data_IF_438734022326
#
_entry.id   IF_438734022326
#
_cell.length_a   1.000
_cell.length_b   1.000
_cell.length_c   1.000
_cell.angle_alpha   90.00
_cell.angle_beta   90.00
_cell.angle_gamma   90.00
#
_symmetry.space_group_name_H-M   'P 1'
#
loop_
_entity.id
_entity.type
_entity.pdbx_description
1 polymer ?
#
# COMPACT_ATOMS: atom_id res chain seq x y z
N UNK A 1 9.10 -20.29 3.98
CA UNK A 1 8.14 -19.32 3.98
C UNK A 1 6.88 -19.46 4.93
N UNK A 2 6.53 -19.06 6.11
CA UNK A 2 5.07 -19.37 6.79
C UNK A 2 3.90 -18.24 6.43
N UNK A 3 3.00 -19.23 5.75
CA UNK A 3 1.75 -18.40 5.06
C UNK A 3 0.56 -18.59 5.74
N UNK A 4 -0.32 -17.43 6.63
CA UNK A 4 -2.05 -18.03 7.00
C UNK A 4 -2.78 -17.06 6.66
N UNK A 5 -3.57 -17.10 6.52
CA UNK A 5 -5.31 -16.47 6.39
C UNK A 5 -5.80 -16.38 7.87
N UNK A 6 -5.61 -15.18 8.22
CA UNK A 6 -6.28 -15.06 9.65
C UNK A 6 -6.77 -13.63 9.99
N UNK A 7 -8.30 -13.84 10.62
CA UNK A 7 -9.13 -13.20 10.74
C UNK A 7 -8.70 -12.05 11.97
N UNK A 8 -8.07 -11.02 11.82
CA UNK A 8 -7.95 -10.11 12.76
C UNK A 8 -9.07 -8.62 13.25
N UNK A 9 -9.66 -8.82 14.87
CA UNK A 9 -10.46 -7.95 15.12
C UNK A 9 -10.48 -6.33 15.38
N UNK A 10 -10.94 -5.83 14.83
CA UNK A 10 -11.15 -4.40 14.58
C UNK A 10 -12.49 -3.60 15.03
N UNK A 11 -12.31 -2.61 15.46
CA UNK A 11 -13.48 -1.72 16.03
C UNK A 11 -14.65 -1.81 15.03
N UNK A 12 -14.51 -1.84 13.59
CA UNK A 12 -15.88 -2.05 12.58
C UNK A 12 -16.23 -3.52 12.61
N UNK A 13 -15.26 -4.32 12.72
CA UNK A 13 -15.29 -6.06 12.39
C UNK A 13 -13.94 -6.65 12.24
N UNK A 14 -13.96 -7.87 11.82
CA UNK A 14 -12.92 -8.88 11.50
C UNK A 14 -12.14 -8.94 9.89
N UNK A 15 -10.78 -8.44 9.80
CA UNK A 15 -9.99 -8.02 9.15
C UNK A 15 -9.51 -9.22 8.09
N UNK A 16 -10.15 -9.91 7.40
CA UNK A 16 -9.75 -11.30 6.93
C UNK A 16 -8.29 -10.43 6.04
N UNK A 17 -7.29 -11.37 6.64
CA UNK A 17 -5.81 -10.61 6.58
C UNK A 17 -5.35 -11.93 5.93
N UNK A 18 -4.43 -11.60 4.83
CA UNK A 18 -2.99 -12.74 4.34
C UNK A 18 -1.85 -12.31 5.33
N UNK A 19 -1.37 -13.29 6.23
CA UNK A 19 -0.32 -13.03 6.37
C UNK A 19 1.05 -13.95 5.89
N UNK A 20 2.29 -13.41 5.72
CA UNK A 20 3.29 -14.16 5.03
C UNK A 20 4.99 -13.49 6.00
N UNK A 21 5.40 -14.62 6.41
CA UNK A 21 6.68 -14.16 6.82
C UNK A 21 8.05 -15.08 6.39
N UNK A 22 9.63 -14.90 6.75
CA UNK A 22 10.19 -15.96 6.83
C UNK A 22 9.96 -16.78 7.33
N UNK A 23 10.95 -17.96 7.48
CA UNK A 23 11.47 -18.93 8.32
C UNK A 23 11.99 -18.45 9.23
N UNK A 24 12.24 -18.70 11.03
CA UNK A 24 13.31 -18.25 11.78
C UNK A 24 12.24 -17.19 12.70
N UNK A 25 13.56 -16.96 13.91
CA UNK A 25 12.43 -16.01 15.15
C UNK A 25 12.61 -14.82 14.47
N UNK A 26 12.93 -14.43 13.68
CA UNK A 26 12.71 -12.94 13.48
C UNK A 26 13.75 -12.07 14.83
N UNK A 27 13.40 -10.48 15.55
CA UNK A 27 12.13 -10.22 15.33
C UNK A 27 12.22 -9.23 13.73
N UNK A 28 11.41 -9.67 12.43
CA UNK A 28 11.14 -9.26 11.22
C UNK A 28 10.50 -7.53 10.91
N UNK A 29 10.89 -6.84 10.64
CA UNK A 29 10.40 -5.57 10.44
C UNK A 29 8.64 -5.77 9.24
N UNK A 30 8.12 -5.06 9.97
CA UNK A 30 6.89 -5.22 9.28
C UNK A 30 6.40 -4.67 7.99
N UNK A 31 5.59 -5.23 6.83
CA UNK A 31 5.05 -4.79 6.37
C UNK A 31 3.74 -4.68 6.00
N UNK A 32 3.14 -3.46 6.03
CA UNK A 32 1.45 -3.43 5.39
C UNK A 32 1.31 -2.73 4.38
N UNK A 33 0.99 -4.12 3.68
CA UNK A 33 1.07 -4.52 1.98
C UNK A 33 -0.70 -4.37 1.35
N UNK A 34 -1.10 -3.05 0.99
CA UNK A 34 -2.48 -2.52 0.52
C UNK A 34 -2.91 -2.61 -0.76
N UNK A 35 -4.07 -3.32 -0.65
CA UNK A 35 -4.60 -4.30 -2.38
C UNK A 35 -4.98 -3.11 -2.98
N UNK A 36 -4.80 -2.70 -4.12
CA UNK A 36 -5.73 -2.61 -5.57
C UNK A 36 -7.47 -2.60 -5.21
N UNK A 37 -7.92 -1.91 -5.93
CA UNK A 37 -9.50 -1.62 -6.19
C UNK A 37 -9.86 -2.85 -6.40
N UNK A 38 -9.49 -4.02 -7.45
CA UNK A 38 -10.06 -5.11 -7.58
C UNK A 38 -9.73 -6.78 -6.46
N UNK A 39 -9.29 -5.82 -5.35
CA UNK A 39 -9.43 -6.67 -4.15
C UNK A 39 -7.92 -7.41 -4.07
N UNK A 40 -7.96 -8.11 -3.20
CA UNK A 40 -6.70 -9.13 -2.95
C UNK A 40 -6.48 -10.10 -3.32
N UNK A 41 -6.23 -9.90 -4.90
CA UNK A 41 -6.54 -11.19 -6.01
C UNK A 41 -5.01 -11.77 -6.04
N UNK A 42 -4.98 -13.03 -6.64
CA UNK A 42 -3.77 -14.21 -6.04
C UNK A 42 -2.71 -13.48 -6.68
N UNK A 43 -2.31 -12.38 -7.08
CA UNK A 43 -1.17 -12.10 -8.02
C UNK A 43 -1.13 -11.04 -6.31
N UNK A 44 -1.30 -10.29 -5.70
CA UNK A 44 -0.92 -9.41 -4.36
C UNK A 44 -0.59 -10.19 -3.27
N UNK A 45 -0.97 -11.71 -3.13
CA UNK A 45 -0.41 -12.71 -2.41
C UNK A 45 1.13 -13.39 -2.97
N UNK A 46 1.52 -13.13 -4.46
CA UNK A 46 2.45 -12.99 -4.53
C UNK A 46 3.11 -12.20 -4.79
N UNK A 47 2.88 -11.02 -4.33
CA UNK A 47 3.76 -10.33 -4.49
C UNK A 47 3.90 -9.59 -2.77
N UNK A 48 2.98 -10.27 -2.01
CA UNK A 48 3.46 -10.54 -0.62
C UNK A 48 4.23 -11.16 -0.19
N UNK A 49 4.22 -12.73 -0.47
CA UNK A 49 5.51 -13.38 -0.57
C UNK A 49 6.51 -12.93 -1.19
N UNK A 50 7.21 -12.21 -2.21
CA UNK A 50 8.43 -11.60 -2.67
C UNK A 50 8.98 -10.75 -1.99
N UNK A 51 8.07 -9.53 -0.89
CA UNK A 51 8.36 -8.98 -0.03
C UNK A 51 9.14 -9.61 1.09
N UNK A 52 8.37 -10.66 1.39
CA UNK A 52 8.45 -11.28 2.65
C UNK A 52 9.67 -12.66 2.67
N UNK A 53 10.20 -12.48 1.23
CA UNK A 53 10.96 -13.39 1.01
C UNK A 53 12.11 -12.75 1.19
N UNK A 54 12.35 -11.25 1.40
CA UNK A 54 13.75 -10.33 1.38
C UNK A 54 13.37 -9.65 3.33
N UNK A 55 13.26 -10.98 3.81
CA UNK A 55 13.03 -10.43 5.28
C UNK A 55 11.80 -9.70 6.18
N UNK A 56 10.71 -9.47 5.66
CA UNK A 56 9.90 -8.98 6.17
C UNK A 56 8.07 -9.64 7.06
N UNK A 57 7.81 -9.37 7.58
CA UNK A 57 6.70 -9.88 7.79
C UNK A 57 5.71 -8.71 6.99
N UNK A 58 4.65 -9.46 6.38
CA UNK A 58 3.96 -8.82 5.49
C UNK A 58 2.46 -9.51 5.72
N UNK A 59 1.46 -8.23 5.64
CA UNK A 59 0.04 -7.85 6.05
C UNK A 59 -0.77 -7.76 5.07
N UNK A 60 -1.25 -8.52 4.16
CA UNK A 60 -2.17 -8.27 3.06
C UNK A 60 -3.86 -8.17 3.58
N UNK A 61 -4.18 -7.02 4.19
CA UNK A 61 -5.25 -7.44 4.61
C UNK A 61 -6.54 -6.90 3.33
N UNK A 62 -7.23 -7.24 3.64
CA UNK A 62 -8.99 -7.43 2.70
C UNK A 62 -9.38 -5.69 3.14
N UNK A 63 -9.48 -4.92 2.74
CA UNK A 63 -9.54 -3.46 2.86
C UNK A 63 -11.58 -2.88 2.65
N UNK A 64 -12.03 -4.08 2.14
CA UNK A 64 -13.32 -3.84 2.35
C UNK A 64 -14.33 -5.33 2.92
N UNK A 65 -13.41 -5.04 3.56
CA UNK A 65 -14.35 -6.55 4.88
C UNK A 65 -15.75 -5.89 5.94
N UNK A 66 -15.42 -4.57 5.78
CA UNK A 66 -16.70 -3.85 6.48
C UNK A 66 -18.05 -4.13 5.26
N UNK A 67 -18.14 -4.48 4.00
CA UNK A 67 -19.52 -4.52 2.96
C UNK A 67 -19.05 -6.06 2.79
N UNK A 68 -17.63 -6.59 2.59
CA UNK A 68 -17.70 -8.31 2.18
C UNK A 68 -16.61 -8.83 2.96
N UNK A 69 -16.74 -10.24 3.62
CA UNK A 69 -15.35 -10.87 3.51
C UNK A 69 -14.22 -11.59 2.65
N UNK A 70 -14.99 -10.99 1.35
CA UNK A 70 -13.77 -10.81 0.16
C UNK A 70 -14.49 -10.39 -1.10
N UNK A 71 -13.72 -10.51 -2.38
CA UNK A 71 -13.96 -9.59 -2.95
C UNK A 71 -13.21 -10.05 -4.32
N UNK A 72 -13.34 -10.22 -5.13
CA UNK A 72 -12.27 -10.32 -6.60
C UNK A 72 -13.49 -10.28 -7.75
N UNK A 73 -12.70 -9.03 -8.68
CA UNK A 73 -13.29 -9.24 -9.98
C UNK A 73 -13.37 -9.85 -11.07
N UNK A 74 -14.37 -9.90 -11.10
CA UNK A 74 -15.10 -10.61 -12.68
C UNK A 74 -14.90 -9.79 -13.90
N UNK A 75 -13.94 -9.23 -14.32
CA UNK A 75 -13.78 -8.36 -15.66
C UNK A 75 -14.70 -8.87 -16.77
N UNK A 76 -15.18 -9.99 -16.60
CA UNK A 76 -16.86 -10.16 -17.32
C UNK A 76 -17.72 -9.84 -17.39
N UNK A 77 -17.71 -9.34 -15.86
CA UNK A 77 -18.92 -9.03 -15.52
C UNK A 77 -19.39 -7.10 -15.27
N UNK A 78 -19.94 -6.50 -15.87
CA UNK A 78 -20.46 -4.82 -15.22
C UNK A 78 -20.53 -5.09 -14.44
N UNK A 79 -22.15 -5.63 -13.79
CA UNK A 79 -22.32 -5.65 -12.59
C UNK A 79 -21.05 -5.88 -11.10
N UNK A 80 -20.05 -6.77 -11.43
CA UNK A 80 -18.92 -6.56 -10.94
C UNK A 80 -18.44 -5.49 -10.82
N UNK A 81 -17.78 -4.77 -11.71
CA UNK A 81 -17.49 -3.64 -11.94
C UNK A 81 -18.18 -2.74 -11.31
N UNK A 82 -19.19 -2.68 -11.29
CA UNK A 82 -20.20 -1.58 -10.71
C UNK A 82 -19.59 -2.04 -9.01
N UNK A 83 -19.88 -3.06 -8.54
CA UNK A 83 -19.35 -3.49 -6.71
C UNK A 83 -18.25 -3.29 -6.86
N UNK A 84 -17.12 -3.45 -7.73
CA UNK A 84 -16.04 -2.54 -7.10
C UNK A 84 -15.62 -1.10 -6.81
N UNK A 85 -16.39 -0.49 -8.12
CA UNK A 85 -16.71 1.46 -7.53
C UNK A 85 -17.72 1.48 -6.52
N UNK A 86 -18.26 0.59 -5.92
CA UNK A 86 -19.11 0.98 -4.89
C UNK A 86 -18.29 0.77 -3.88
N UNK A 87 -17.39 -0.05 -3.70
CA UNK A 87 -16.61 -0.82 -2.42
C UNK A 87 -15.48 -0.06 -2.26
N UNK A 88 -15.30 0.24 -3.21
CA UNK A 88 -13.86 1.90 -3.86
C UNK A 88 -14.47 3.43 -3.13
N UNK A 89 -15.43 3.48 -3.43
CA UNK A 89 -16.07 4.27 -3.16
C UNK A 89 -16.37 4.93 -1.59
N UNK A 90 -16.63 3.46 -1.12
CA UNK A 90 -16.98 3.20 1.09
C UNK A 90 -15.92 3.38 1.07
N UNK A 91 -14.31 3.23 1.02
CA UNK A 91 -13.04 2.99 1.69
C UNK A 91 -12.73 4.50 1.97
N UNK A 92 -13.14 5.13 3.14
CA UNK A 92 -12.41 6.03 3.87
C UNK A 92 -10.94 5.87 4.56
N UNK A 93 -10.39 7.35 4.50
CA UNK A 93 -8.75 7.23 4.98
C UNK A 93 -8.82 7.15 6.44
N UNK A 94 -9.90 7.71 6.78
CA UNK A 94 -10.23 7.75 8.45
C UNK A 94 -10.53 6.07 8.98
N UNK A 95 -11.04 5.16 8.08
CA UNK A 95 -11.24 3.57 8.34
C UNK A 95 -10.12 2.94 8.26
N UNK A 96 -9.18 3.05 6.99
CA UNK A 96 -7.76 2.67 6.64
C UNK A 96 -6.93 3.16 7.97
N UNK A 97 -7.06 3.93 8.38
CA UNK A 97 -6.43 4.47 9.84
C UNK A 97 -6.54 3.54 11.10
N UNK A 98 -7.96 3.31 11.26
CA UNK A 98 -8.52 2.30 12.14
C UNK A 98 -7.92 0.87 11.89
N UNK A 99 -7.89 0.07 10.52
CA UNK A 99 -7.44 -0.60 10.10
C UNK A 99 -5.71 -0.80 10.33
N UNK A 100 -5.01 -0.01 10.16
CA UNK A 100 -3.76 -0.20 10.47
C UNK A 100 -3.46 0.14 12.13
N UNK A 101 -4.38 0.71 13.16
CA UNK A 101 -3.95 0.36 14.56
C UNK A 101 -4.48 -0.88 14.51
N UNK A 102 -5.51 -1.95 14.13
CA UNK A 102 -5.59 -2.95 14.64
C UNK A 102 -4.34 -4.09 13.92
N UNK A 103 -4.49 -3.88 12.89
CA UNK A 103 -2.93 -5.09 12.24
C UNK A 103 -1.62 -4.77 13.11
N UNK A 104 -1.61 -3.39 13.27
CA UNK A 104 -0.03 -3.10 14.39
C UNK A 104 -0.34 -3.80 15.62
N UNK A 105 -1.65 -3.40 16.30
CA UNK A 105 -1.71 -4.12 17.39
C UNK A 105 -1.48 -5.68 17.34
N UNK A 106 -1.84 -6.52 16.54
CA UNK A 106 -2.16 -7.92 16.04
C UNK A 106 -0.52 -7.84 15.76
N UNK A 107 0.47 -7.52 14.85
CA UNK A 107 2.05 -7.61 14.81
C UNK A 107 2.61 -7.36 15.82
N UNK A 108 2.19 -6.59 16.98
CA UNK A 108 3.02 -6.32 18.01
C UNK A 108 2.85 -7.60 18.80
N UNK A 109 1.92 -8.20 18.86
CA UNK A 109 1.42 -9.42 19.67
C UNK A 109 2.44 -10.70 19.33
N UNK A 110 2.87 -10.50 17.86
CA UNK A 110 3.80 -11.61 17.71
C UNK A 110 5.41 -11.90 18.19
N UNK A 111 5.66 -12.64 18.64
CA UNK A 111 7.24 -12.68 19.16
C UNK A 111 8.03 -12.22 17.87
N UNK A 112 7.65 -12.98 16.45
CA UNK A 112 8.68 -13.01 15.30
C UNK A 112 8.61 -11.54 14.99
N UNK A 113 7.92 -10.52 14.96
CA UNK A 113 7.71 -8.68 14.77
C UNK A 113 8.37 -8.25 15.05
N UNK A 114 9.30 -6.71 14.86
CA UNK A 114 9.38 -5.94 15.17
C UNK A 114 8.61 -4.87 14.44
N UNK A 115 7.80 -4.35 15.74
CA UNK A 115 6.67 -3.66 14.98
C UNK A 115 6.68 -2.28 15.34
N UNK A 116 8.66 -1.70 15.67
CA UNK A 116 9.21 -0.57 15.79
C UNK A 116 9.82 -0.14 14.23
N UNK A 117 9.32 -0.47 13.49
CA UNK A 117 9.50 -1.10 12.19
C UNK A 117 8.94 -1.21 11.57
N UNK A 118 7.89 -0.47 10.55
CA UNK A 118 7.03 -0.44 9.76
C UNK A 118 6.88 0.26 8.65
N UNK A 119 7.23 -0.27 7.31
CA UNK A 119 6.51 -0.33 5.99
C UNK A 119 5.73 -0.46 5.37
N UNK A 120 4.99 0.92 4.74
CA UNK A 120 3.73 0.61 3.90
C UNK A 120 3.54 0.52 2.61
N UNK A 121 2.95 0.24 2.17
CA UNK A 121 2.88 -0.24 0.09
C UNK A 121 1.15 0.08 0.00
N UNK A 122 0.84 0.48 -1.18
CA UNK A 122 -0.16 0.45 -1.31
C UNK A 122 -0.17 0.56 -3.40
N UNK A 123 -1.56 0.37 -3.59
CA UNK A 123 -1.35 0.50 -5.14
C UNK A 123 -3.13 1.20 -5.31
N UNK A 124 -2.66 2.02 -6.39
CA UNK A 124 -4.18 2.46 -6.90
C UNK A 124 -5.07 3.00 -5.83
N UNK A 125 -5.78 3.32 -5.66
CA UNK A 125 -6.45 3.38 -4.34
C UNK A 125 -6.51 3.56 -3.32
N UNK A 126 -5.11 2.52 -2.89
CA UNK A 126 -4.90 2.33 -1.78
C UNK A 126 -3.32 3.18 -1.37
N UNK A 127 -3.00 3.85 -2.73
CA UNK A 127 -1.79 4.29 -2.67
C UNK A 127 -2.03 6.01 -1.82
N UNK A 128 -3.28 6.64 -1.62
CA UNK A 128 -3.45 7.84 -0.96
C UNK A 128 -3.08 7.11 0.39
N UNK A 129 -3.68 5.93 0.94
CA UNK A 129 -3.55 4.98 1.95
C UNK A 129 -2.65 4.91 2.74
N UNK A 130 -1.58 4.64 2.05
CA UNK A 130 -0.19 4.19 2.68
C UNK A 130 0.63 5.45 2.78
N UNK A 131 0.01 6.82 2.54
CA UNK A 131 1.13 7.84 2.90
C UNK A 131 -0.05 8.61 4.41
N UNK A 132 -1.57 7.92 4.24
CA UNK A 132 -2.51 8.48 5.64
C UNK A 132 -1.64 8.03 6.77
N UNK A 133 -1.18 6.23 6.06
CA UNK A 133 -0.48 5.83 7.61
C UNK A 133 0.53 5.96 8.15
N UNK A 134 1.47 6.36 7.18
CA UNK A 134 2.49 7.20 7.76
C UNK A 134 2.45 8.27 8.36
N UNK A 135 1.47 9.22 7.75
CA UNK A 135 1.26 10.39 8.73
C UNK A 135 0.55 9.78 10.36
N UNK A 136 -0.31 8.98 10.36
CA UNK A 136 -0.60 8.84 11.39
C UNK A 136 0.23 8.30 12.49
N UNK A 137 0.85 7.25 11.66
CA UNK A 137 1.66 6.11 12.85
C UNK A 137 3.57 7.06 12.62
N UNK A 138 3.79 8.53 12.66
CA UNK A 138 5.17 8.72 11.99
C UNK A 138 6.17 7.75 12.66
N UNK A 139 6.22 7.33 13.95
CA UNK A 139 7.03 7.08 14.91
C UNK A 139 7.25 5.57 14.73
N UNK A 140 6.22 4.65 13.99
CA UNK A 140 6.28 3.66 13.67
C UNK A 140 6.73 3.21 11.93
N UNK A 141 5.96 3.78 11.18
CA UNK A 141 6.11 3.88 10.12
C UNK A 141 7.68 4.73 9.48
N UNK A 142 8.03 3.96 9.17
CA UNK A 142 9.69 4.17 9.23
C UNK A 142 10.04 4.70 7.24
N UNK A 143 8.84 3.88 6.44
CA UNK A 143 8.86 3.83 4.91
C UNK A 143 7.59 4.03 4.53
N UNK A 144 6.88 4.69 3.33
CA UNK A 144 5.58 4.52 2.17
C UNK A 144 6.18 4.68 1.07
N UNK A 145 5.32 3.49 0.77
CA UNK A 145 5.08 3.81 -0.94
C UNK A 145 3.77 3.61 -1.87
N UNK A 146 3.87 4.54 -2.53
CA UNK A 146 2.26 4.97 -3.31
C UNK A 146 3.02 4.31 -4.86
N UNK A 147 2.46 3.49 -5.59
CA UNK A 147 2.79 3.09 -6.99
C UNK A 147 1.20 3.08 -7.42
N UNK A 148 1.42 4.24 -8.78
CA UNK A 148 -0.06 5.01 -9.40
C UNK A 148 -1.02 4.94 -8.65
N UNK A 149 -0.57 5.77 -7.06
CA UNK A 149 -1.33 6.11 -6.39
C UNK A 149 -2.69 7.23 -6.74
N UNK A 150 -4.36 7.04 -7.03
CA UNK A 150 -4.92 7.74 -7.19
C UNK A 150 -5.21 9.40 -5.97
N UNK A 151 -5.53 10.35 -6.60
CA UNK A 151 -6.33 11.13 -5.54
C UNK A 151 -5.31 11.98 -4.55
N UNK A 152 -3.50 11.66 -4.81
CA UNK A 152 -2.65 12.44 -3.77
C UNK A 152 -2.72 13.73 -3.86
N UNK A 153 -3.27 14.73 -4.77
CA UNK A 153 -3.46 16.13 -4.46
C UNK A 153 -4.54 16.34 -5.01
N UNK A 154 -5.97 16.42 -4.22
CA UNK A 154 -7.23 16.62 -4.62
C UNK A 154 -7.38 17.68 -3.21
N UNK A 155 -8.42 18.68 -3.69
CA UNK A 155 -9.20 19.83 -2.86
C UNK A 155 -9.89 18.91 -1.68
N UNK A 156 -9.50 18.16 -0.62
CA UNK A 156 -10.25 17.61 0.11
C UNK A 156 -9.10 17.85 1.49
N UNK A 157 -10.22 17.80 2.68
CA UNK A 157 -9.16 17.87 4.00
C UNK A 157 -8.27 16.37 4.18
N UNK A 158 -9.02 15.52 3.62
CA UNK A 158 -8.58 14.03 4.01
C UNK A 158 -7.90 13.79 2.77
N UNK A 159 -6.74 14.79 1.68
CA UNK A 159 -5.90 14.65 0.93
C UNK A 159 -4.80 14.21 1.44
N UNK A 160 -3.85 13.44 0.95
CA UNK A 160 -2.76 12.67 2.09
C UNK A 160 -1.32 13.98 2.44
N UNK A 161 -1.47 14.81 0.94
CA UNK A 161 -0.58 16.15 0.89
C UNK A 161 -1.06 17.26 2.07
N UNK A 162 -2.09 17.04 2.73
CA UNK A 162 -2.37 17.91 3.72
C UNK A 162 -1.78 17.68 4.90
N UNK A 163 -0.92 16.44 5.32
CA UNK A 163 -0.13 15.88 6.42
C UNK A 163 1.02 15.61 6.69
N UNK A 164 1.82 16.06 5.35
CA UNK A 164 3.30 15.88 4.63
C UNK A 164 4.29 15.98 5.84
N UNK A 165 3.93 17.35 6.88
CA UNK A 165 4.89 17.34 7.84
C UNK A 165 4.75 16.87 8.92
N UNK A 166 3.89 16.58 9.27
CA UNK A 166 3.31 14.75 10.29
C UNK A 166 4.32 13.56 10.09
N UNK A 167 4.95 13.47 8.82
CA UNK A 167 5.45 12.21 7.94
C UNK A 167 7.25 12.02 8.79
N UNK A 168 7.36 11.29 9.53
CA UNK A 168 8.63 11.09 9.87
C UNK A 168 9.64 10.48 8.81
N UNK A 169 8.89 9.29 8.54
CA UNK A 169 8.84 8.11 7.04
C UNK A 169 10.10 8.70 5.81
N UNK A 170 10.45 7.95 4.99
CA UNK A 170 10.57 8.04 3.90
C UNK A 170 9.64 7.69 2.84
N UNK A 171 9.17 8.57 2.04
CA UNK A 171 7.89 8.65 0.70
C UNK A 171 8.47 8.11 -0.54
N UNK A 172 7.69 6.96 -0.88
CA UNK A 172 8.05 7.26 -2.50
C UNK A 172 7.37 6.73 -3.05
N UNK A 173 6.99 7.80 -3.95
CA UNK A 173 5.72 7.99 -5.02
C UNK A 173 5.87 7.36 -6.47
N UNK A 174 5.22 6.41 -7.38
CA UNK A 174 5.89 6.22 -8.73
C UNK A 174 4.43 6.52 -9.55
N UNK A 175 4.55 7.42 -10.63
CA UNK A 175 3.42 7.87 -11.35
C UNK A 175 4.36 6.89 -12.57
N UNK A 176 2.86 6.89 -13.53
CA UNK A 176 2.87 6.17 -14.57
C UNK A 176 2.78 7.34 -15.79
N UNK A 177 3.25 7.52 -16.85
CA UNK A 177 3.43 9.07 -17.95
C UNK A 177 1.80 8.71 -18.24
N UNK A 178 1.18 7.68 -18.64
CA UNK A 178 -0.01 7.80 -19.59
C UNK A 178 -1.13 7.03 -18.43
N UNK A 179 -1.02 7.26 -17.84
CA UNK A 179 -2.43 7.38 -16.56
C UNK A 179 -3.51 8.38 -16.05
N UNK A 180 -4.33 7.86 -17.45
CA UNK A 180 -5.46 8.29 -17.11
C UNK A 180 -6.05 9.09 -15.46
N UNK A 181 -5.80 7.99 -14.46
CA UNK A 181 -6.41 8.63 -12.78
C UNK A 181 -5.62 9.56 -12.74
N UNK A 182 -4.19 9.42 -13.05
CA UNK A 182 -3.11 10.06 -11.93
C UNK A 182 -2.52 11.22 -13.30
N UNK A 183 -3.03 12.37 -13.08
CA UNK A 183 -2.24 13.30 -14.16
C UNK A 183 -1.42 13.94 -13.98
N UNK A 184 -0.39 13.88 -14.54
CA UNK A 184 1.13 14.33 -14.10
C UNK A 184 0.96 15.83 -13.51
N UNK A 185 0.07 17.06 -13.63
CA UNK A 185 0.15 17.84 -12.64
C UNK A 185 -0.47 17.62 -11.52
N UNK A 186 -1.26 16.67 -11.19
CA UNK A 186 -1.62 16.43 -9.79
C UNK A 186 -0.20 15.93 -9.19
N UNK A 187 0.65 14.74 -9.84
CA UNK A 187 2.03 13.98 -9.47
C UNK A 187 2.99 15.53 -9.12
N UNK A 188 2.86 16.61 -10.07
CA UNK A 188 3.94 17.55 -10.16
C UNK A 188 3.51 18.69 -8.63
N UNK A 189 1.98 18.75 -8.66
CA UNK A 189 1.53 19.53 -7.45
C UNK A 189 1.91 18.48 -6.53
N UNK A 190 1.84 17.24 -6.13
CA UNK A 190 1.82 16.37 -4.64
C UNK A 190 3.61 16.13 -4.65
N UNK A 191 4.66 16.20 -5.52
CA UNK A 191 6.13 16.44 -5.28
C UNK A 191 6.71 17.58 -4.57
N UNK A 192 5.79 19.40 -5.29
CA UNK A 192 5.81 20.47 -4.95
C UNK A 192 5.53 20.24 -3.19
N UNK A 193 4.64 20.07 -2.92
CA UNK A 193 3.74 19.76 -1.59
C UNK A 193 4.72 18.86 -0.54
N UNK A 194 5.33 18.06 -0.89
CA UNK A 194 6.78 17.15 -0.83
C UNK A 194 7.54 17.79 -0.17
N UNK A 195 8.02 18.60 -1.03
CA UNK A 195 8.88 19.38 -0.90
C UNK A 195 9.23 20.82 -0.08
N UNK A 196 8.17 21.20 -0.06
CA UNK A 196 7.73 21.93 0.77
C UNK A 196 7.10 21.47 2.07
N UNK A 197 6.94 20.30 2.76
CA UNK A 197 7.24 20.07 4.04
C UNK A 197 8.44 19.35 4.24
N UNK A 198 9.50 19.30 3.20
CA UNK A 198 10.36 18.75 4.16
C UNK A 198 10.11 17.69 3.78
N UNK A 199 9.45 16.44 4.23
CA UNK A 199 9.34 14.88 4.19
C UNK A 199 10.27 14.61 3.51
N UNK A 200 10.90 13.67 3.72
CA UNK A 200 12.14 12.69 2.84
C UNK A 200 11.40 11.63 2.16
N UNK A 201 11.82 11.67 0.67
CA UNK A 201 11.57 11.24 -0.28
C UNK A 201 11.88 11.40 -1.48
N UNK A 202 10.85 10.90 -2.48
CA UNK A 202 11.01 11.20 -4.06
C UNK A 202 10.02 10.93 -4.89
N UNK A 203 9.62 11.62 -5.87
CA UNK A 203 8.65 11.30 -6.68
C UNK A 203 9.07 10.60 -7.61
N UNK A 204 9.01 9.39 -8.66
CA UNK A 204 9.70 8.73 -9.69
C UNK A 204 8.51 8.48 -10.69
N UNK A 205 8.79 9.09 -12.58
CA UNK A 205 7.74 9.07 -13.36
C UNK A 205 8.61 8.00 -14.10
N UNK A 206 7.68 6.88 -14.73
CA UNK A 206 7.71 5.56 -15.47
C UNK A 206 7.73 5.73 -16.24
N UNK A 207 8.50 6.58 -17.27
CA UNK A 207 8.13 6.91 -18.86
C UNK A 207 7.47 5.74 -19.76
N UNK A 208 6.96 5.59 -20.18
CA UNK A 208 6.07 5.10 -21.81
C UNK A 208 5.20 3.77 -21.07
N UNK A 209 4.94 3.80 -19.92
CA UNK A 209 3.88 2.94 -18.84
C UNK A 209 2.80 3.59 -18.75
N UNK A 210 1.93 2.87 -18.34
CA UNK A 210 0.19 3.15 -17.90
C UNK A 210 0.21 2.99 -16.40
N UNK A 211 -1.04 2.60 -15.97
CA UNK A 211 -1.81 2.27 -14.86
C UNK A 211 -1.53 0.85 -14.69
N UNK A 212 -1.19 0.59 -13.46
CA UNK A 212 -1.00 -0.97 -13.31
C UNK A 212 0.35 -1.68 -13.82
N UNK A 213 1.33 -1.00 -14.45
CA UNK A 213 2.40 -1.33 -15.40
C UNK A 213 3.36 -2.50 -14.26
N UNK A 214 3.20 -2.80 -12.91
CA UNK A 214 3.52 -3.47 -12.29
C UNK A 214 2.98 -4.50 -12.02
N UNK A 215 1.70 -5.15 -12.54
CA UNK A 215 1.31 -6.13 -12.36
C UNK A 215 0.72 -7.01 -13.74
N UNK A 216 2.14 -8.06 -14.02
CA UNK A 216 1.73 -9.15 -14.41
C UNK A 216 0.59 -9.88 -15.16
N UNK A 217 -0.45 -9.43 -14.42
CA UNK A 217 -1.88 -10.18 -14.88
C UNK A 217 -2.16 -9.19 -15.94
N UNK A 218 -2.14 -8.43 -15.94
CA UNK A 218 -2.81 -7.09 -17.07
C UNK A 218 -2.15 -6.47 -18.25
N UNK A 219 -3.23 -6.15 -19.09
CA UNK A 219 -2.01 -5.52 -20.27
C UNK A 219 -1.46 -4.56 -20.41
N UNK A 220 -1.72 -3.50 -19.03
CA UNK A 220 -0.84 -2.48 -18.90
C UNK A 220 0.65 -3.28 -18.45
N UNK A 221 0.91 -3.78 -18.14
CA UNK A 221 2.11 -4.89 -17.57
C UNK A 221 3.48 -4.45 -18.47
N UNK A 222 4.47 -4.01 -17.62
CA UNK A 222 5.39 -3.54 -18.19
C UNK A 222 6.38 -4.22 -17.81
N UNK A 223 7.55 -5.06 -18.15
CA UNK A 223 8.79 -5.77 -17.41
C UNK A 223 9.74 -4.90 -17.00
N UNK A 224 10.26 -3.95 -17.54
CA UNK A 224 11.03 -2.94 -17.32
C UNK A 224 10.77 -2.32 -15.99
N UNK A 225 9.80 -1.40 -16.46
CA UNK A 225 8.75 -0.50 -14.95
C UNK A 225 8.84 -1.27 -14.26
N UNK A 226 8.46 -2.92 -14.25
CA UNK A 226 8.10 -3.95 -13.13
C UNK A 226 9.40 -4.14 -12.29
N UNK A 227 10.49 -4.38 -12.76
CA UNK A 227 12.03 -4.71 -12.42
C UNK A 227 12.61 -3.71 -11.55
N UNK A 228 11.51 -1.88 -12.31
CA UNK A 228 12.33 -0.61 -11.52
C UNK A 228 11.51 -0.48 -10.35
N UNK A 229 9.94 -0.88 -10.47
CA UNK A 229 9.35 -1.64 -9.52
C UNK A 229 9.58 -1.52 -8.10
N UNK A 230 10.15 -2.89 -8.38
CA UNK A 230 10.54 -4.04 -6.92
C UNK A 230 11.76 -3.28 -6.86
N UNK A 231 12.67 -2.86 -7.52
CA UNK A 231 14.19 -2.44 -6.94
C UNK A 231 14.20 -1.43 -6.32
N UNK A 232 13.48 -0.02 -6.39
CA UNK A 232 12.87 0.88 -5.70
C UNK A 232 11.84 0.54 -4.47
N UNK A 233 10.81 -0.30 -4.23
CA UNK A 233 10.42 -0.88 -3.31
C UNK A 233 10.95 -1.57 -2.31
N UNK A 234 12.31 -2.33 -2.64
CA UNK A 234 12.94 -3.34 -1.62
C UNK A 234 14.03 -2.28 -1.02
N UNK A 235 14.61 -1.13 -2.36
CA UNK A 235 15.38 -0.49 -1.84
C UNK A 235 15.02 0.49 -0.36
N UNK A 236 13.86 0.98 -0.87
CA UNK A 236 12.99 1.74 0.19
C UNK A 236 12.94 1.56 1.50
N UNK A 237 12.76 -0.01 1.43
CA UNK A 237 12.40 -0.78 2.68
C UNK A 237 13.83 -1.35 2.90
N UNK A 238 14.58 -1.35 2.43
CA UNK A 238 15.88 -1.83 3.25
C UNK A 238 16.44 -0.99 3.75
N UNK A 239 16.74 -0.07 3.24
CA UNK A 239 17.45 1.62 3.59
C UNK A 239 16.88 2.05 5.24
N UNK A 240 15.77 1.59 4.95
CA UNK A 240 14.63 2.18 6.07
C UNK A 240 14.30 1.06 7.49
N UNK A 241 14.27 0.05 7.15
CA UNK A 241 13.66 -1.07 7.95
C UNK A 241 14.47 -1.66 8.52
N UNK A 242 15.62 -2.28 7.94
CA UNK A 242 17.13 -3.08 7.80
C UNK A 242 16.41 -4.67 8.52
N UNK A 243 15.24 -5.52 7.51
CA UNK A 243 15.00 -6.85 7.63
C UNK A 243 16.49 -7.82 8.00
#
# INVERSE_FOLDING_TARGET
MLRADIEIESTDGSIGTYVVRPEGDGPFPVVLFLMDAPGKRPLLHQMADRVAANGYYVMLPNLYYRATPSFELDVSSDESFQQMVELTQFVGTRMITCDAEALLAHAAGDPAVDASRVGCVGYCMSGPFSIWIAAEYPQQVKAAASFYGVGLHVDANDSPHTRLDEIEGELYIAAAEHDEYIPLDMVDRFEAAMQAAGVRGRVERYWGTHHGFAFDDRPAYDPVADDRHWAALLDLFERNLQP
#
